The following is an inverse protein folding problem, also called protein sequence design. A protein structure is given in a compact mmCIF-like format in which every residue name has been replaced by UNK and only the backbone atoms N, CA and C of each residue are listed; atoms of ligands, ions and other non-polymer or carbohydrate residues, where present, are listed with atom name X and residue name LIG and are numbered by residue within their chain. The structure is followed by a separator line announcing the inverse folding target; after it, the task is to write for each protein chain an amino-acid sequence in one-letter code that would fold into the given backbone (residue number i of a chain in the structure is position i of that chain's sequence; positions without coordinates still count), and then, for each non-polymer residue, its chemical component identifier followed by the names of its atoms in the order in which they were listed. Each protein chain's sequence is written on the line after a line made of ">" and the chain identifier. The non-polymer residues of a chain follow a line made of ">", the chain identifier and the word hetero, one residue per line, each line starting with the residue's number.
data_IF_049144584876
#
_entry.id   IF_049144584876
#
_cell.length_a   1.000
_cell.length_b   1.000
_cell.length_c   1.000
_cell.angle_alpha   90.00
_cell.angle_beta   90.00
_cell.angle_gamma   90.00
#
_symmetry.space_group_name_H-M   'P 1'
#
loop_
_entity.id
_entity.type
_entity.pdbx_description
1 polymer ?
#
# COMPACT_ATOMS: atom_id res chain seq x y z
N UNK A 1 3.32 -46.87 -8.95
CA UNK A 1 3.26 -45.26 -8.35
C UNK A 1 1.43 -45.25 -8.42
N UNK A 2 1.14 -44.86 -7.61
CA UNK A 2 -0.94 -44.32 -8.22
C UNK A 2 -0.88 -43.74 -9.28
N UNK A 3 -1.19 -43.44 -9.86
CA UNK A 3 -1.48 -42.12 -11.04
C UNK A 3 -1.53 -40.78 -10.49
N UNK A 4 -1.24 -39.76 -10.44
CA UNK A 4 -1.27 -38.70 -10.07
C UNK A 4 -2.95 -38.01 -10.34
N UNK A 5 -3.50 -38.11 -9.41
CA UNK A 5 -4.95 -36.97 -9.82
C UNK A 5 -5.27 -36.08 -11.36
N UNK A 6 -6.12 -35.90 -12.02
CA UNK A 6 -6.12 -35.03 -12.75
C UNK A 6 -6.13 -33.85 -12.78
N UNK A 7 -6.99 -33.28 -11.49
CA UNK A 7 -6.42 -31.79 -10.80
C UNK A 7 -5.16 -31.05 -10.60
N UNK A 8 -4.50 -32.60 -9.84
CA UNK A 8 -2.69 -31.97 -9.95
C UNK A 8 -2.19 -32.34 -11.64
N UNK A 9 -2.25 -33.02 -12.77
CA UNK A 9 -1.75 -33.35 -13.46
C UNK A 9 -1.97 -31.79 -14.88
N UNK A 10 -2.98 -31.75 -14.45
CA UNK A 10 -3.07 -29.61 -14.87
C UNK A 10 -2.03 -28.83 -14.47
N UNK A 11 -1.30 -29.13 -13.39
CA UNK A 11 -0.24 -27.82 -13.10
C UNK A 11 0.98 -28.95 -13.40
N UNK A 12 1.34 -30.10 -13.47
CA UNK A 12 2.34 -30.65 -14.15
C UNK A 12 2.98 -30.47 -14.91
N UNK A 13 4.01 -29.35 -15.46
CA UNK A 13 4.23 -28.96 -16.71
C UNK A 13 5.80 -29.33 -16.76
N UNK A 14 6.52 -29.48 -17.71
CA UNK A 14 7.83 -29.84 -17.35
C UNK A 14 8.30 -28.61 -17.12
N UNK A 15 9.95 -28.72 -16.01
CA UNK A 15 10.37 -28.58 -15.09
C UNK A 15 9.37 -28.23 -14.07
N UNK A 16 8.46 -28.97 -13.75
CA UNK A 16 7.56 -28.56 -12.40
C UNK A 16 7.23 -30.11 -11.97
N UNK A 17 8.08 -30.32 -10.78
CA UNK A 17 7.76 -31.61 -9.65
C UNK A 17 6.67 -31.16 -9.02
N UNK A 18 6.53 -32.46 -8.38
CA UNK A 18 5.01 -32.59 -7.79
C UNK A 18 5.53 -33.54 -6.43
N UNK A 19 5.56 -33.54 -5.29
CA UNK A 19 5.50 -34.41 -3.98
C UNK A 19 3.86 -34.16 -3.11
N UNK A 20 3.54 -35.55 -3.05
CA UNK A 20 2.28 -35.46 -2.12
C UNK A 20 2.70 -34.86 -0.83
N UNK A 21 1.64 -34.22 -0.14
CA UNK A 21 1.92 -33.92 1.32
C UNK A 21 0.48 -34.12 1.99
N UNK A 22 0.45 -34.12 3.27
CA UNK A 22 -0.65 -34.44 3.59
C UNK A 22 -2.02 -33.65 3.39
N UNK A 23 -2.04 -32.62 2.71
CA UNK A 23 -3.12 -31.75 2.31
C UNK A 23 -3.00 -31.34 1.05
N UNK A 24 -2.35 -32.20 -0.02
CA UNK A 24 -2.35 -32.14 -1.03
C UNK A 24 -1.27 -32.54 -1.85
N UNK A 25 -0.69 -31.72 -3.04
CA UNK A 25 0.52 -31.78 -4.00
C UNK A 25 1.19 -30.81 -3.73
N UNK A 26 2.44 -30.67 -3.56
CA UNK A 26 3.32 -29.34 -3.34
C UNK A 26 4.11 -29.79 -4.58
N UNK A 27 4.01 -28.28 -5.43
CA UNK A 27 4.95 -28.38 -6.19
C UNK A 27 6.01 -27.27 -6.22
N UNK A 28 7.30 -27.79 -7.36
CA UNK A 28 8.12 -27.28 -7.29
C UNK A 28 8.67 -26.83 -8.92
N UNK A 29 9.12 -25.87 -9.06
CA UNK A 29 10.54 -25.59 -10.23
C UNK A 29 11.43 -26.05 -9.92
N UNK A 30 12.18 -26.54 -10.88
CA UNK A 30 13.54 -27.10 -10.34
C UNK A 30 14.10 -27.82 -11.80
N UNK A 31 15.28 -27.96 -12.10
CA UNK A 31 15.73 -28.46 -12.68
C UNK A 31 17.09 -30.31 -12.47
N UNK A 32 17.31 -30.61 -13.16
CA UNK A 32 18.29 -32.12 -13.07
C UNK A 32 19.96 -31.01 -13.56
N UNK A 33 20.63 -30.94 -12.62
CA UNK A 33 21.50 -30.58 -12.71
C UNK A 33 23.00 -31.71 -12.28
N UNK A 34 24.33 -32.35 -13.01
CA UNK A 34 25.03 -32.76 -13.04
C UNK A 34 25.90 -32.40 -12.29
N UNK A 35 26.37 -33.22 -10.27
CA UNK A 35 26.99 -32.54 -9.68
C UNK A 35 28.20 -33.83 -9.98
N UNK A 36 29.26 -32.98 -9.94
CA UNK A 36 30.80 -34.16 -10.23
C UNK A 36 31.08 -35.48 -9.17
N UNK A 37 30.42 -35.28 -8.02
CA UNK A 37 30.86 -36.24 -7.26
C UNK A 37 29.44 -37.35 -7.40
N UNK A 38 28.56 -37.11 -7.73
CA UNK A 38 27.15 -38.32 -7.82
C UNK A 38 27.11 -38.69 -9.70
N UNK A 39 26.76 -40.30 -9.07
CA UNK A 39 26.56 -40.70 -10.08
C UNK A 39 25.53 -40.69 -11.57
N UNK A 40 24.91 -40.07 -10.61
CA UNK A 40 23.19 -39.35 -11.64
C UNK A 40 23.16 -37.67 -10.98
N UNK A 41 22.40 -37.53 -12.37
CA UNK A 41 21.64 -36.16 -12.18
C UNK A 41 21.15 -35.50 -10.67
N UNK A 42 21.66 -34.74 -10.03
CA UNK A 42 20.73 -34.25 -8.65
C UNK A 42 19.71 -33.47 -9.00
N UNK A 43 18.11 -33.27 -9.09
CA UNK A 43 17.14 -32.59 -8.76
C UNK A 43 18.04 -31.40 -7.58
N UNK A 44 17.41 -30.09 -8.33
CA UNK A 44 18.05 -28.60 -7.69
C UNK A 44 16.66 -28.56 -7.77
N UNK A 45 16.20 -27.71 -6.18
CA UNK A 45 14.99 -26.97 -6.32
C UNK A 45 15.28 -25.37 -6.72
N UNK A 46 14.81 -25.09 -7.57
CA UNK A 46 14.81 -23.87 -8.03
C UNK A 46 13.62 -22.46 -6.90
N UNK A 47 12.54 -22.90 -7.06
CA UNK A 47 11.63 -22.50 -6.51
C UNK A 47 10.21 -23.40 -6.06
N UNK A 48 9.60 -23.33 -4.38
CA UNK A 48 8.47 -23.38 -4.26
C UNK A 48 7.65 -22.94 -4.70
N UNK A 49 6.02 -23.53 -5.63
CA UNK A 49 5.93 -22.91 -6.61
C UNK A 49 4.20 -22.89 -5.66
N UNK A 50 3.71 -23.94 -5.03
CA UNK A 50 2.82 -23.75 -3.88
C UNK A 50 2.35 -25.07 -3.86
N UNK A 51 0.53 -24.86 -3.09
CA UNK A 51 0.29 -26.68 -3.03
C UNK A 51 -1.27 -26.50 -3.78
N UNK A 52 -1.37 -27.44 -4.55
CA UNK A 52 -2.57 -27.68 -5.12
C UNK A 52 -3.53 -28.75 -4.30
N UNK A 53 -4.35 -28.47 -3.85
CA UNK A 53 -5.82 -29.58 -2.97
C UNK A 53 -6.64 -29.16 -4.18
N UNK A 54 -7.54 -30.66 -3.86
CA UNK A 54 -8.62 -31.01 -4.65
C UNK A 54 -9.54 -29.83 -4.67
N UNK A 55 -9.84 -28.90 -3.53
CA UNK A 55 -11.08 -27.85 -3.67
C UNK A 55 -10.86 -26.74 -4.12
N UNK A 56 -9.46 -26.48 -4.02
CA UNK A 56 -9.39 -24.52 -3.87
C UNK A 56 -8.04 -24.91 -5.37
N UNK A 57 -7.68 -25.95 -5.75
CA UNK A 57 -6.43 -26.05 -7.29
C UNK A 57 -5.48 -24.96 -6.64
N UNK A 58 -4.62 -24.89 -7.11
CA UNK A 58 -2.78 -24.68 -6.72
C UNK A 58 -3.20 -23.06 -6.09
N UNK A 59 -2.90 -23.04 -4.79
CA UNK A 59 -2.45 -22.07 -3.64
C UNK A 59 -1.03 -21.67 -3.74
N UNK A 60 -0.86 -20.65 -4.57
CA UNK A 60 0.24 -20.18 -4.66
C UNK A 60 1.38 -20.19 -3.56
N UNK A 61 2.76 -20.30 -3.02
CA UNK A 61 3.60 -19.71 -2.25
C UNK A 61 3.70 -18.46 -2.00
N UNK A 62 3.65 -17.81 -1.06
CA UNK A 62 3.49 -16.66 -0.82
C UNK A 62 5.30 -16.42 -0.55
N UNK A 63 5.92 -15.39 -1.12
CA UNK A 63 7.40 -14.96 -1.21
C UNK A 63 7.47 -14.80 0.42
N UNK A 64 8.93 -15.32 1.48
CA UNK A 64 8.49 -14.71 2.60
C UNK A 64 8.90 -13.38 2.54
N UNK A 65 8.10 -12.71 3.87
CA UNK A 65 8.27 -10.96 3.84
C UNK A 65 9.95 -10.61 4.31
N UNK A 66 10.50 -10.05 3.42
CA UNK A 66 11.69 -9.77 3.08
C UNK A 66 12.05 -8.54 4.23
N UNK A 67 13.22 -8.04 5.32
CA UNK A 67 13.51 -6.82 5.78
C UNK A 67 13.18 -5.92 5.39
N UNK A 68 13.09 -5.05 5.20
CA UNK A 68 12.63 -3.52 4.88
C UNK A 68 11.44 -2.85 4.43
N UNK A 69 10.35 -3.57 5.62
CA UNK A 69 9.11 -3.22 5.38
C UNK A 69 8.60 -1.54 5.58
N UNK A 70 8.20 -0.85 4.92
CA UNK A 70 7.59 0.21 5.54
C UNK A 70 6.20 0.62 5.66
N UNK A 71 5.17 1.44 6.51
CA UNK A 71 4.27 1.13 6.81
C UNK A 71 4.05 3.10 6.63
N UNK A 72 2.92 3.50 6.06
CA UNK A 72 2.44 4.93 5.97
C UNK A 72 0.86 4.92 6.65
N UNK A 73 0.91 6.00 6.99
CA UNK A 73 -1.16 6.55 7.34
C UNK A 73 -1.80 6.78 6.18
N UNK A 74 -2.48 6.16 4.98
CA UNK A 74 -3.04 6.25 3.83
C UNK A 74 -4.68 6.75 3.72
N UNK A 75 -5.63 6.19 4.50
CA UNK A 75 -6.54 6.40 4.66
C UNK A 75 -7.10 8.22 4.15
N UNK A 76 -6.88 8.50 5.56
CA UNK A 76 -6.93 10.27 5.81
C UNK A 76 -6.04 11.07 4.53
N UNK A 77 -4.94 10.77 4.57
CA UNK A 77 -3.70 11.30 3.59
C UNK A 77 -4.58 11.60 2.37
N UNK A 78 -5.09 10.02 1.79
CA UNK A 78 -5.80 10.14 0.45
C UNK A 78 -7.10 10.71 0.35
N UNK A 79 -7.69 10.92 1.34
CA UNK A 79 -9.06 11.97 1.26
C UNK A 79 -8.54 13.39 1.26
N UNK A 80 -7.58 13.58 2.07
CA UNK A 80 -7.28 14.79 1.97
C UNK A 80 -6.77 15.11 0.90
N UNK A 81 -5.68 14.58 -0.09
CA UNK A 81 -5.51 15.13 -1.13
C UNK A 81 -6.38 14.78 -2.04
N UNK A 82 -7.77 14.02 -2.33
CA UNK A 82 -8.45 14.41 -3.18
C UNK A 82 -9.72 14.79 -3.15
N UNK A 83 -9.76 15.66 -1.98
CA UNK A 83 -10.92 16.56 -1.55
C UNK A 83 -10.52 18.04 -1.25
N UNK A 84 -9.12 18.02 -1.05
CA UNK A 84 -8.38 19.48 -0.73
C UNK A 84 -7.67 19.55 -1.70
N UNK A 85 -6.67 18.98 -2.46
CA UNK A 85 -5.61 19.35 -3.45
C UNK A 85 -5.39 20.56 -3.79
N UNK A 86 -6.93 21.32 -4.54
CA UNK A 86 -6.94 22.51 -4.84
C UNK A 86 -6.87 23.43 -4.24
N UNK A 87 -6.67 23.76 -2.72
CA UNK A 87 -5.83 25.01 -2.02
C UNK A 87 -4.84 24.92 -1.93
N UNK A 88 -4.26 24.48 -2.43
CA UNK A 88 -2.32 24.95 -2.63
C UNK A 88 -2.65 25.82 -3.43
N UNK A 89 -3.08 25.82 -4.71
CA UNK A 89 -3.21 26.33 -5.94
C UNK A 89 -3.21 28.31 -5.06
N UNK A 90 -4.06 28.79 -4.19
CA UNK A 90 -4.03 30.39 -3.69
C UNK A 90 -2.19 30.49 -3.10
N UNK A 91 -1.77 29.79 -1.93
CA UNK A 91 -0.58 29.98 -1.68
C UNK A 91 0.51 29.85 -2.57
N UNK A 92 0.57 28.73 -3.58
CA UNK A 92 1.60 28.77 -5.06
C UNK A 92 1.52 30.29 -5.56
N UNK A 93 0.30 30.78 -5.81
CA UNK A 93 0.03 32.14 -6.82
C UNK A 93 0.59 33.28 -5.83
N UNK A 94 0.59 32.98 -4.55
CA UNK A 94 1.52 33.70 -3.75
C UNK A 94 3.10 34.12 -3.36
N UNK A 95 3.72 32.54 -4.14
CA UNK A 95 4.85 32.28 -4.13
C UNK A 95 4.81 32.01 -2.66
N UNK A 96 4.28 31.35 -1.77
CA UNK A 96 4.61 30.42 -0.58
C UNK A 96 4.84 28.98 -1.12
N UNK A 97 5.48 28.23 0.22
CA UNK A 97 4.96 27.06 0.28
C UNK A 97 4.01 26.31 0.38
N UNK A 98 3.81 26.19 -0.47
CA UNK A 98 2.23 25.73 -0.99
C UNK A 98 1.96 23.80 -0.55
N UNK A 99 2.74 23.42 -0.49
CA UNK A 99 2.97 21.94 -0.03
C UNK A 99 3.23 21.81 1.37
N UNK A 100 4.14 22.62 1.76
CA UNK A 100 4.45 22.26 3.12
C UNK A 100 3.08 22.61 3.64
N UNK A 101 2.57 24.75 3.74
CA UNK A 101 1.45 24.67 3.92
C UNK A 101 0.26 23.59 4.32
N UNK A 102 0.01 22.86 2.74
CA UNK A 102 -0.74 22.39 2.62
C UNK A 102 -0.74 20.66 3.73
N UNK A 103 0.34 20.56 3.95
CA UNK A 103 0.90 18.95 4.71
C UNK A 103 0.63 19.60 5.99
N UNK A 104 1.25 20.57 6.65
CA UNK A 104 0.76 20.91 7.99
C UNK A 104 -0.77 20.96 8.48
N UNK A 105 -1.46 21.76 7.20
CA UNK A 105 -3.11 21.98 7.47
C UNK A 105 -3.43 20.49 7.92
N UNK A 106 -3.33 19.65 6.62
CA UNK A 106 -3.92 18.22 6.54
C UNK A 106 -3.59 17.23 7.92
N UNK A 107 -2.11 17.39 8.46
CA UNK A 107 -1.69 16.92 9.68
C UNK A 107 -2.08 17.35 10.88
N UNK A 108 -2.60 18.86 11.02
CA UNK A 108 -3.28 19.33 11.91
C UNK A 108 -4.19 19.09 12.49
N UNK A 109 -5.49 18.42 10.97
CA UNK A 109 -6.47 17.85 11.22
C UNK A 109 -6.33 16.53 11.72
N UNK A 110 -5.65 15.91 11.93
CA UNK A 110 -4.84 14.44 12.15
C UNK A 110 -4.18 14.75 13.64
N UNK A 111 -4.21 15.82 14.26
CA UNK A 111 -3.41 15.85 14.88
C UNK A 111 -1.77 15.57 15.40
N UNK A 112 -1.58 15.18 13.92
CA UNK A 112 -0.18 14.94 13.85
C UNK A 112 1.07 15.82 12.90
N UNK A 113 0.82 16.70 13.63
CA UNK A 113 1.87 18.11 12.46
C UNK A 113 3.00 18.23 13.45
N UNK A 114 3.82 17.26 13.20
CA UNK A 114 5.44 17.04 13.21
C UNK A 114 6.08 16.55 11.84
N UNK A 115 7.41 16.85 12.15
CA UNK A 115 8.25 15.85 11.39
C UNK A 115 7.94 14.32 11.47
N UNK A 116 8.04 13.87 12.16
CA UNK A 116 7.55 12.51 13.04
C UNK A 116 6.41 12.01 12.50
N UNK A 117 5.52 12.76 12.37
CA UNK A 117 4.24 12.84 11.67
C UNK A 117 3.82 12.74 10.61
N UNK A 118 5.04 13.63 9.68
CA UNK A 118 4.71 13.93 8.32
C UNK A 118 5.44 12.24 7.60
N UNK A 119 6.38 11.68 8.22
CA UNK A 119 7.20 10.54 8.15
C UNK A 119 6.93 9.48 7.93
N UNK A 120 5.94 9.49 8.67
CA UNK A 120 5.07 7.95 8.71
C UNK A 120 3.58 8.31 8.09
N UNK A 121 3.52 9.54 7.36
CA UNK A 121 2.21 9.53 6.59
C UNK A 121 2.26 9.07 5.26
N UNK A 122 1.60 9.19 4.38
CA UNK A 122 1.39 8.67 3.20
C UNK A 122 1.76 9.89 2.60
N UNK A 123 1.81 11.61 2.88
CA UNK A 123 2.21 12.67 2.59
C UNK A 123 3.64 12.74 2.32
N UNK A 124 4.59 11.89 2.77
CA UNK A 124 6.05 12.32 2.64
C UNK A 124 6.48 11.42 1.24
N UNK A 125 5.36 10.25 1.18
CA UNK A 125 5.64 9.98 -0.33
C UNK A 125 4.82 11.01 -1.86
N UNK A 126 4.02 11.83 -1.37
CA UNK A 126 3.07 12.12 -2.36
C UNK A 126 4.35 13.77 -2.69
N UNK A 127 4.49 14.56 -1.42
CA UNK A 127 5.36 15.77 -1.23
C UNK A 127 6.69 15.14 -0.88
N UNK A 128 7.86 14.91 -1.59
CA UNK A 128 9.10 14.45 -0.96
C UNK A 128 9.94 15.53 -0.74
N UNK A 129 10.67 15.37 -0.18
CA UNK A 129 11.57 16.47 0.98
C UNK A 129 11.46 17.89 1.92
N UNK A 130 9.67 17.24 2.17
CA UNK A 130 9.32 18.53 2.90
C UNK A 130 10.06 18.50 3.98
N UNK A 131 10.56 19.72 4.74
CA UNK A 131 11.40 19.63 6.33
C UNK A 131 10.11 20.49 7.35
N UNK A 132 8.95 19.73 7.80
CA UNK A 132 8.03 20.56 8.75
C UNK A 132 9.04 21.29 10.08
N UNK A 133 10.38 20.94 10.26
CA UNK A 133 10.69 22.24 11.48
C UNK A 133 11.15 22.88 10.91
N UNK A 134 11.27 23.61 9.69
CA UNK A 134 11.93 24.24 9.29
C UNK A 134 10.70 25.64 9.25
N UNK A 135 10.82 26.82 9.98
CA UNK A 135 10.42 27.79 9.90
C UNK A 135 9.94 28.62 8.75
N UNK A 136 8.25 28.86 9.19
CA UNK A 136 7.46 29.29 8.32
C UNK A 136 8.10 30.96 8.16
N UNK A 137 7.39 31.52 7.45
CA UNK A 137 7.51 32.81 6.89
C UNK A 137 6.42 33.90 7.42
N UNK A 138 6.56 34.93 7.72
CA UNK A 138 5.66 35.57 8.42
C UNK A 138 4.29 35.70 8.00
N UNK A 139 4.60 35.46 6.37
CA UNK A 139 3.25 35.77 5.89
C UNK A 139 2.50 34.39 5.78
N UNK A 140 3.20 32.86 5.60
CA UNK A 140 3.00 31.64 5.67
C UNK A 140 2.06 31.98 7.00
N UNK A 141 2.29 32.15 8.31
CA UNK A 141 2.66 31.58 9.73
C UNK A 141 1.20 32.43 9.70
N UNK A 142 0.79 33.63 8.88
CA UNK A 142 -0.43 34.27 8.91
C UNK A 142 -1.45 33.28 8.20
N UNK A 143 -0.92 33.10 7.39
CA UNK A 143 -1.91 32.02 6.33
C UNK A 143 -2.56 31.21 6.41
N UNK A 144 -1.56 29.80 7.48
CA UNK A 144 -1.71 28.24 7.75
C UNK A 144 -3.34 28.62 8.56
N UNK A 145 -3.39 28.96 9.87
CA UNK A 145 -4.97 28.78 10.32
C UNK A 145 -5.94 28.94 9.04
N UNK A 146 -5.61 29.67 8.28
CA UNK A 146 -6.53 29.79 6.99
C UNK A 146 -7.31 28.68 6.34
N UNK A 147 -5.80 28.32 5.68
CA UNK A 147 -5.89 26.71 5.61
C UNK A 147 -6.51 25.96 6.15
N UNK A 148 -5.83 25.73 7.05
CA UNK A 148 -6.62 25.00 8.38
C UNK A 148 -8.26 24.99 8.43
N UNK A 149 -8.91 26.07 8.51
CA UNK A 149 -10.25 26.02 8.40
C UNK A 149 -10.57 25.62 6.93
N UNK A 150 -10.04 26.11 6.26
CA UNK A 150 -10.50 25.51 4.43
C UNK A 150 -10.41 24.11 4.13
N UNK A 151 -9.43 23.28 4.71
CA UNK A 151 -8.81 21.86 4.90
C UNK A 151 -9.88 21.34 5.92
N UNK A 152 -10.59 21.61 6.56
CA UNK A 152 -11.74 21.06 7.82
C UNK A 152 -12.93 21.20 7.18
N UNK A 153 -13.21 22.62 6.45
CA UNK A 153 -14.70 22.53 5.81
C UNK A 153 -14.60 21.70 4.46
N UNK A 154 -13.90 21.65 3.71
CA UNK A 154 -13.65 20.81 2.50
C UNK A 154 -13.81 19.35 2.90
N UNK A 155 -13.09 18.72 4.18
CA UNK A 155 -13.33 17.72 4.31
C UNK A 155 -14.89 17.76 4.99
N UNK A 156 -15.45 18.04 6.12
CA UNK A 156 -16.52 18.22 6.28
C UNK A 156 -17.94 18.36 5.05
N UNK A 157 -17.32 19.29 4.36
CA UNK A 157 -18.31 19.27 3.27
C UNK A 157 -18.34 18.10 1.90
N UNK A 158 -17.07 17.88 1.98
CA UNK A 158 -17.07 16.53 0.97
C UNK A 158 -17.52 15.12 1.35
N UNK A 159 -17.32 15.17 2.79
CA UNK A 159 -17.82 13.57 3.44
C UNK A 159 -19.03 13.87 4.02
N UNK A 160 -19.87 14.98 4.47
CA UNK A 160 -21.10 15.07 4.63
C UNK A 160 -21.95 14.13 6.40
N UNK A 161 -22.72 13.72 6.44
CA UNK A 161 -23.00 13.06 7.56
C UNK A 161 -22.41 11.95 7.53
N UNK A 162 -21.61 10.92 6.69
CA UNK A 162 -21.13 9.91 6.84
C UNK A 162 -19.75 10.06 7.26
N UNK A 163 -18.92 11.54 7.66
CA UNK A 163 -17.56 11.96 8.02
C UNK A 163 -16.98 11.60 9.06
N UNK A 164 -17.77 11.17 10.39
CA UNK A 164 -16.84 10.51 11.25
C UNK A 164 -16.62 8.98 11.48
N UNK A 165 -17.55 8.48 10.45
CA UNK A 165 -17.85 6.55 10.09
C UNK A 165 -16.69 6.70 8.84
N UNK A 166 -16.11 7.53 7.86
CA UNK A 166 -15.54 7.42 6.82
C UNK A 166 -14.01 7.68 7.75
N UNK A 167 -13.58 8.82 8.50
CA UNK A 167 -12.66 9.22 8.63
C UNK A 167 -12.01 7.97 9.80
N UNK A 168 -13.12 7.93 10.47
CA UNK A 168 -12.73 6.44 11.43
C UNK A 168 -12.23 5.26 10.68
N UNK A 169 -13.00 4.58 10.08
CA UNK A 169 -12.54 3.21 8.93
C UNK A 169 -11.12 3.66 8.14
N UNK A 170 -10.85 5.06 7.82
CA UNK A 170 -9.93 5.38 7.15
C UNK A 170 -8.56 5.43 7.91
N UNK A 171 -8.58 5.59 9.41
CA UNK A 171 -7.30 5.43 10.15
C UNK A 171 -6.53 4.19 10.24
N UNK A 172 -7.48 3.20 9.70
CA UNK A 172 -6.83 2.12 10.07
C UNK A 172 -6.34 1.48 8.31
N UNK A 173 -6.34 2.56 7.86
CA UNK A 173 -5.88 1.83 6.06
C UNK A 173 -4.56 2.24 5.75
N UNK A 174 -3.35 1.65 6.12
CA UNK A 174 -2.00 1.90 5.86
C UNK A 174 -1.80 1.25 4.19
N UNK A 175 -0.65 2.22 3.88
CA UNK A 175 0.49 2.09 3.01
C UNK A 175 1.44 1.36 2.96
N UNK A 176 1.91 -0.13 2.56
CA UNK A 176 2.93 -1.10 3.01
C UNK A 176 3.79 -1.12 1.81
N UNK A 177 5.17 -0.84 1.87
CA UNK A 177 5.85 -1.05 0.79
C UNK A 177 6.80 -2.55 1.42
N UNK A 178 6.49 -3.46 0.81
CA UNK A 178 6.80 -5.02 0.89
C UNK A 178 7.17 -5.90 0.00
N UNK A 179 8.50 -6.66 -0.34
CA UNK A 179 8.62 -7.11 -1.21
C UNK A 179 9.14 -6.28 -2.87
N UNK A 180 9.93 -5.00 -2.81
CA UNK A 180 9.63 -4.58 -4.00
C UNK A 180 8.53 -3.76 -4.61
N UNK A 181 7.20 -4.11 -3.77
CA UNK A 181 6.13 -3.37 -4.45
C UNK A 181 5.04 -2.83 -2.86
N UNK A 182 4.45 -1.64 -3.46
CA UNK A 182 3.53 -0.94 -2.56
C UNK A 182 1.75 -2.27 -2.51
N UNK A 183 1.14 -2.16 -1.45
CA UNK A 183 0.58 -2.68 -1.22
C UNK A 183 -0.78 -1.91 0.06
N UNK A 184 -2.14 -1.76 -0.62
CA UNK A 184 -2.84 -1.15 0.74
C UNK A 184 -3.23 -2.27 1.81
N UNK A 185 -3.02 -2.19 3.50
CA UNK A 185 -3.79 -2.56 4.20
C UNK A 185 -4.82 -2.95 3.98
N UNK A 186 -5.78 -3.54 4.63
CA UNK A 186 -6.91 -4.67 4.28
C UNK A 186 -7.80 -3.31 4.23
N UNK A 187 -8.83 -2.59 3.30
CA UNK A 187 -9.86 -2.31 2.93
C UNK A 187 -10.89 -2.71 3.28
N UNK A 188 -11.96 -1.99 4.45
CA UNK A 188 -13.10 -2.76 4.77
C UNK A 188 -14.64 -2.27 3.41
N UNK A 189 -15.17 -2.98 3.46
CA UNK A 189 -16.24 -2.85 2.60
C UNK A 189 -16.94 -2.26 2.98
N UNK A 190 -17.38 -1.48 4.06
CA UNK A 190 -17.98 -0.65 4.62
C UNK A 190 -17.55 1.09 3.97
N UNK A 191 -16.08 1.27 4.04
CA UNK A 191 -15.39 2.24 3.50
C UNK A 191 -15.22 2.54 2.22
N UNK A 192 -14.64 1.02 1.75
CA UNK A 192 -15.15 1.05 0.47
C UNK A 192 -16.58 1.68 -0.02
N UNK A 193 -17.29 1.17 0.11
CA UNK A 193 -19.02 1.09 -0.27
C UNK A 193 -19.07 3.16 -0.04
N UNK A 194 -18.81 3.38 1.00
CA UNK A 194 -19.03 5.08 1.79
C UNK A 194 -17.88 5.61 0.68
N UNK A 195 -16.48 5.99 0.47
CA UNK A 195 -15.80 6.17 -0.18
C UNK A 195 -16.07 6.15 -1.86
N UNK A 196 -16.48 5.12 -2.59
CA UNK A 196 -17.35 5.41 -3.85
C UNK A 196 -18.80 6.46 -3.84
N UNK A 197 -19.00 6.66 -3.08
CA UNK A 197 -20.68 7.34 -2.96
C UNK A 197 -20.22 8.87 -3.17
N UNK A 198 -18.80 8.98 -2.42
CA UNK A 198 -18.03 10.46 -2.06
C UNK A 198 -16.90 10.59 -3.42
N UNK A 199 -17.16 9.53 -4.10
CA UNK A 199 -16.31 9.73 -4.96
C UNK A 199 -14.32 9.41 -4.82
N UNK A 200 -14.06 8.97 -3.89
CA UNK A 200 -12.83 8.62 -2.94
C UNK A 200 -12.43 7.22 -3.49
N UNK A 201 -11.33 7.23 -4.01
CA UNK A 201 -10.66 6.02 -4.80
C UNK A 201 -9.62 5.76 -4.07
N UNK A 202 -9.65 4.23 -2.84
CA UNK A 202 -8.56 4.41 -1.97
C UNK A 202 -7.69 3.13 -3.41
N UNK A 203 -6.96 3.64 -3.82
CA UNK A 203 -5.81 2.34 -4.77
C UNK A 203 -4.36 2.94 -4.64
N UNK A 204 -3.48 2.28 -4.38
CA UNK A 204 -2.19 2.11 -4.74
C UNK A 204 -1.65 1.26 -5.99
N UNK A 205 -1.00 2.59 -6.61
CA UNK A 205 -0.58 2.14 -8.34
C UNK A 205 -0.55 3.21 -8.99
N UNK A 206 0.54 3.10 -10.06
CA UNK A 206 0.97 4.31 -10.44
C UNK A 206 1.90 5.26 -10.55
N UNK A 207 2.18 6.51 -10.86
CA UNK A 207 3.40 7.30 -10.56
C UNK A 207 4.46 7.01 -9.49
N UNK A 208 4.12 6.52 -8.73
CA UNK A 208 4.97 6.06 -7.33
C UNK A 208 5.98 5.13 -7.36
N UNK A 209 5.85 4.05 -8.43
CA UNK A 209 6.72 3.28 -9.09
C UNK A 209 8.15 3.30 -9.00
N UNK A 210 8.80 4.07 -7.64
CA UNK A 210 10.03 4.40 -7.70
C UNK A 210 10.97 4.89 -6.15
N UNK A 211 10.62 4.73 -5.43
CA UNK A 211 10.73 4.94 -4.13
C UNK A 211 11.77 3.79 -3.86
#
# INVERSE_FOLDING_TARGET
>A
MKPLPDWVLKYKKKGIYVKKTKTGYALYRGHSQRVPEKSYPVFKCDEYLGIVTETDGLILSKPPVKPGIKVFRYGFCRIAEVLCSVLRINPQKRGMNADILFVKAVLGYEGMESQMGYEGSWLSIVFPNLNLDKKLSEEEEYFLPTLRRQVRSKIEDGLGVEREEIIALSANLYAVYVNGSWHLSELFERLKSLATKKSISFEIGGKYNGV
#
